data_IF_095363494485
#
_entry.id   IF_095363494485
#
_cell.length_a   1.000
_cell.length_b   1.000
_cell.length_c   1.000
_cell.angle_alpha   90.00
_cell.angle_beta   90.00
_cell.angle_gamma   90.00
#
_symmetry.space_group_name_H-M   'P 1'
#
loop_
_entity.id
_entity.type
_entity.pdbx_description
1 polymer ?
#
# COMPACT_ATOMS: atom_id res chain seq x y z
N UNK A 1 4.65 -5.18 18.19
CA UNK A 1 6.45 -5.13 18.74
C UNK A 1 7.05 -5.54 17.61
N UNK A 2 6.77 -6.70 16.88
CA UNK A 2 7.76 -7.36 15.56
C UNK A 2 7.47 -6.32 14.38
N UNK A 3 6.49 -5.69 13.93
CA UNK A 3 6.44 -4.28 13.03
C UNK A 3 7.57 -3.39 13.27
N UNK A 4 7.00 -2.62 13.98
CA UNK A 4 8.20 -1.72 14.54
C UNK A 4 10.09 -2.03 14.56
N UNK A 5 10.31 -3.08 15.06
CA UNK A 5 11.34 -3.52 15.43
C UNK A 5 11.88 -3.76 13.39
N UNK A 6 10.93 -4.48 12.94
CA UNK A 6 11.50 -4.72 11.19
C UNK A 6 10.98 -3.36 10.77
N UNK A 7 10.65 -2.43 11.15
CA UNK A 7 10.22 -1.15 10.26
C UNK A 7 11.94 -0.37 10.72
N UNK A 8 12.20 -0.13 12.13
CA UNK A 8 14.06 0.30 12.47
C UNK A 8 15.09 -0.59 11.15
N UNK A 9 14.40 -1.90 11.16
CA UNK A 9 15.80 -2.77 10.59
C UNK A 9 15.71 -2.68 8.81
N UNK A 10 14.76 -2.54 8.38
CA UNK A 10 14.37 -2.08 7.02
C UNK A 10 14.83 -0.69 6.90
N UNK A 11 14.55 0.59 7.77
CA UNK A 11 15.29 1.82 7.91
C UNK A 11 16.46 1.96 7.23
N UNK A 12 17.24 0.92 7.89
CA UNK A 12 19.17 1.43 7.97
C UNK A 12 19.27 0.27 6.97
N UNK A 13 18.62 -0.57 6.47
CA UNK A 13 19.42 -1.59 5.63
C UNK A 13 19.80 -0.33 4.42
N UNK A 14 20.91 -0.66 3.53
CA UNK A 14 21.46 0.19 2.46
C UNK A 14 20.42 0.14 1.30
N UNK A 15 20.19 0.77 0.26
CA UNK A 15 19.23 0.69 -0.62
C UNK A 15 19.38 0.07 -1.30
N UNK A 16 18.76 -0.80 -1.93
CA UNK A 16 19.17 -2.06 -3.07
C UNK A 16 19.37 -1.19 -4.40
N UNK A 17 20.17 -1.39 -5.54
CA UNK A 17 20.27 -0.78 -6.70
C UNK A 17 19.11 -0.85 -6.99
N UNK A 18 18.72 -2.01 -7.38
CA UNK A 18 17.24 -2.52 -8.24
C UNK A 18 16.04 -1.91 -7.55
N UNK A 19 15.94 -0.73 -6.37
CA UNK A 19 14.79 0.05 -6.20
C UNK A 19 14.30 1.06 -7.08
N UNK A 20 13.35 1.23 -7.61
CA UNK A 20 13.10 2.07 -9.26
C UNK A 20 12.34 3.24 -8.85
N UNK A 21 12.27 4.60 -9.13
CA UNK A 21 11.32 5.51 -8.94
C UNK A 21 10.04 4.97 -10.02
N UNK A 22 9.67 4.90 -9.70
CA UNK A 22 7.71 4.47 -9.96
C UNK A 22 6.70 5.12 -9.04
N UNK A 23 5.60 5.05 -9.03
CA UNK A 23 4.61 5.43 -8.29
C UNK A 23 3.47 4.42 -7.23
N UNK A 24 3.83 4.48 -6.16
CA UNK A 24 3.21 3.94 -5.17
C UNK A 24 1.38 4.68 -5.23
N UNK A 25 0.44 3.66 -5.64
CA UNK A 25 -1.12 3.91 -6.01
C UNK A 25 -1.97 3.15 -5.36
N UNK A 26 -2.95 3.34 -4.50
CA UNK A 26 -4.14 2.91 -3.92
C UNK A 26 -5.05 2.99 -4.41
N UNK A 27 -6.07 1.99 -4.01
CA UNK A 27 -7.70 2.01 -4.33
C UNK A 27 -8.17 1.47 -3.09
N UNK A 28 -9.69 1.84 -2.92
CA UNK A 28 -10.41 1.31 -2.25
C UNK A 28 -11.39 0.48 -2.54
N UNK A 29 -11.46 -1.55 -1.98
CA UNK A 29 -12.50 -1.72 -2.64
C UNK A 29 -14.22 -1.79 -2.01
N UNK A 30 -14.76 -1.47 -2.56
CA UNK A 30 -16.38 -1.30 -1.89
C UNK A 30 -17.36 -2.21 -1.49
N UNK A 31 -17.04 -2.90 -0.04
CA UNK A 31 -17.68 -3.87 0.28
C UNK A 31 -19.12 -3.38 0.52
N UNK A 32 -20.27 -4.41 0.84
CA UNK A 32 -21.42 -3.76 1.12
C UNK A 32 -21.94 -3.83 2.86
N UNK A 33 -20.61 -3.87 3.78
CA UNK A 33 -20.61 -3.67 5.15
C UNK A 33 -19.46 -2.79 5.10
N UNK A 34 -20.06 -1.75 5.58
CA UNK A 34 -19.50 -0.17 5.85
C UNK A 34 -18.28 -0.04 7.06
N UNK A 35 -18.47 -0.96 7.94
CA UNK A 35 -17.59 -1.31 9.32
C UNK A 35 -16.15 -0.71 9.42
N UNK A 36 -15.48 -1.43 8.13
CA UNK A 36 -14.21 -1.68 8.00
C UNK A 36 -14.01 -1.29 6.14
N UNK A 37 -13.06 -0.28 5.96
CA UNK A 37 -12.91 0.09 4.33
C UNK A 37 -11.40 -0.43 4.22
N UNK A 38 -11.44 -1.47 2.93
CA UNK A 38 -10.60 -2.28 2.49
C UNK A 38 -9.50 -1.73 1.67
N UNK A 39 -7.90 -1.40 2.12
CA UNK A 39 -7.85 -0.20 1.05
C UNK A 39 -6.26 -1.20 0.69
N UNK A 40 -6.31 -1.51 -0.79
CA UNK A 40 -4.91 -1.78 -1.54
C UNK A 40 -3.78 -0.85 -1.59
N UNK A 41 -3.23 -0.82 -1.09
CA UNK A 41 -1.72 -0.04 -1.40
C UNK A 41 -0.53 -1.26 -2.28
N UNK A 42 -0.42 -0.56 -3.33
CA UNK A 42 0.72 -1.04 -4.52
C UNK A 42 1.46 -0.76 -4.78
N UNK A 43 2.44 -0.71 -5.91
CA UNK A 43 3.78 -0.19 -6.50
C UNK A 43 3.12 -0.28 -8.44
N UNK A 44 3.81 0.44 -9.13
CA UNK A 44 3.76 0.65 -10.60
C UNK A 44 4.85 1.17 -10.87
N UNK A 45 5.69 0.84 -11.71
CA UNK A 45 6.37 1.52 -12.96
C UNK A 45 5.42 1.84 -14.11
N UNK A 46 4.48 0.75 -14.52
CA UNK A 46 3.94 1.05 -15.62
C UNK A 46 2.38 2.24 -15.80
N UNK A 47 2.19 3.14 -16.62
CA UNK A 47 1.33 3.63 -16.55
C UNK A 47 0.07 3.58 -15.44
N UNK A 48 -0.48 4.18 -14.66
CA UNK A 48 -1.71 3.96 -13.35
C UNK A 48 -2.56 3.12 -14.60
N UNK A 49 -3.28 3.90 -15.61
CA UNK A 49 -4.52 2.76 -15.94
C UNK A 49 -3.84 1.65 -16.55
N UNK A 50 -3.38 1.17 -17.04
CA UNK A 50 -2.68 -0.20 -17.20
C UNK A 50 -2.42 -1.20 -16.16
N UNK A 51 -2.59 -0.22 -15.37
CA UNK A 51 -2.34 -1.09 -14.12
C UNK A 51 -3.88 -1.88 -13.62
N UNK A 52 -4.51 -0.68 -13.42
CA UNK A 52 -6.13 -0.57 -13.54
C UNK A 52 -6.42 -2.03 -14.15
N UNK A 53 -6.13 -2.17 -15.01
CA UNK A 53 -6.74 -3.23 -16.22
C UNK A 53 -6.45 -4.35 -16.13
N UNK A 54 -5.14 -4.58 -15.32
CA UNK A 54 -4.32 -5.55 -15.08
C UNK A 54 -4.48 -6.36 -13.92
N UNK A 55 -5.27 -5.46 -12.95
CA UNK A 55 -5.78 -5.45 -11.79
C UNK A 55 -7.46 -5.97 -11.92
N UNK A 56 -8.08 -5.61 -12.67
CA UNK A 56 -9.45 -6.19 -13.18
C UNK A 56 -9.43 -7.53 -13.49
N UNK A 57 -8.21 -7.44 -14.56
CA UNK A 57 -7.93 -9.11 -15.09
C UNK A 57 -7.61 -10.11 -13.98
N UNK A 58 -7.21 -9.84 -13.38
CA UNK A 58 -6.72 -10.64 -11.62
C UNK A 58 -7.71 -10.57 -10.74
N UNK A 59 -8.17 -9.73 -10.82
CA UNK A 59 -9.52 -9.76 -9.59
C UNK A 59 -10.68 -9.45 -10.32
N UNK A 60 -11.68 -9.85 -9.94
CA UNK A 60 -13.08 -9.78 -10.69
C UNK A 60 -13.94 -9.23 -9.35
N UNK A 61 -13.15 -8.11 -8.39
CA UNK A 61 -13.52 -7.93 -7.64
C UNK A 61 -14.62 -6.89 -7.34
N UNK A 62 -15.07 -7.05 -6.40
CA UNK A 62 -16.48 -5.58 -5.77
C UNK A 62 -15.86 -4.49 -6.27
N UNK A 63 -16.58 -3.36 -7.06
CA UNK A 63 -16.35 -1.86 -7.29
C UNK A 63 -15.24 -1.47 -6.32
N UNK A 64 -14.14 -0.80 -7.40
CA UNK A 64 -12.86 0.01 -6.37
C UNK A 64 -12.84 1.17 -6.80
N UNK A 65 -12.65 2.12 -5.81
CA UNK A 65 -12.75 3.86 -6.13
C UNK A 65 -10.70 4.18 -6.39
N UNK A 66 -10.90 4.19 -7.56
CA UNK A 66 -9.12 4.36 -7.51
C UNK A 66 -8.99 5.76 -7.04
N UNK A 67 -7.30 6.11 -6.58
CA UNK A 67 -7.01 6.78 -6.46
C UNK A 67 -6.04 7.48 -7.42
N UNK A 68 -5.20 8.46 -7.32
CA UNK A 68 -3.91 8.82 -7.69
C UNK A 68 -2.92 8.36 -7.00
N UNK A 69 -1.65 8.30 -7.75
CA UNK A 69 -0.48 7.45 -6.73
C UNK A 69 0.68 8.67 -6.77
N UNK A 70 1.58 8.43 -5.28
CA UNK A 70 2.26 9.47 -5.25
C UNK A 70 3.70 8.76 -6.06
N UNK A 71 4.80 9.87 -6.41
CA UNK A 71 5.71 9.51 -7.16
C UNK A 71 6.66 9.22 -5.92
N UNK A 72 7.30 8.08 -6.39
CA UNK A 72 8.68 7.87 -5.09
C UNK A 72 9.63 7.24 -5.65
N UNK A 73 11.11 8.07 -5.06
CA UNK A 73 12.29 7.06 -5.75
C UNK A 73 12.45 5.86 -5.47
N UNK A 74 12.41 5.38 -4.44
CA UNK A 74 12.72 4.49 -3.87
C UNK A 74 11.36 3.07 -3.39
N UNK A 75 10.44 2.89 -4.59
CA UNK A 75 8.87 2.53 -4.08
C UNK A 75 9.11 1.56 -3.41
N UNK A 76 9.77 0.22 -3.70
CA UNK A 76 10.00 -0.84 -3.13
C UNK A 76 9.99 -0.72 -1.46
N UNK A 77 11.04 0.12 -1.53
CA UNK A 77 11.42 0.08 0.07
C UNK A 77 10.34 1.16 0.85
N UNK A 78 9.84 1.90 -0.07
CA UNK A 78 8.74 2.90 0.77
C UNK A 78 7.64 2.13 0.79
N UNK A 79 6.99 1.38 0.17
CA UNK A 79 6.09 0.63 -0.37
C UNK A 79 6.44 -0.66 1.24
N UNK A 80 7.34 -1.40 1.15
CA UNK A 80 7.40 -2.12 2.54
C UNK A 80 7.48 -1.29 3.91
N UNK A 81 8.01 0.03 4.01
CA UNK A 81 7.98 0.86 4.99
C UNK A 81 6.50 0.92 5.53
N UNK A 82 6.15 1.63 4.40
CA UNK A 82 4.45 1.81 4.99
C UNK A 82 3.66 1.16 5.40
N UNK A 83 3.79 0.00 4.98
CA UNK A 83 3.28 -1.63 5.18
C UNK A 83 3.11 -1.94 6.68
N UNK A 84 4.83 -1.51 7.10
CA UNK A 84 5.42 -1.97 8.41
C UNK A 84 4.76 -0.73 9.33
N UNK A 85 4.95 0.66 8.91
CA UNK A 85 4.11 1.74 10.03
C UNK A 85 2.72 1.40 9.96
N UNK A 86 2.11 1.21 9.32
CA UNK A 86 0.88 0.39 8.73
C UNK A 86 0.09 -0.36 10.22
N UNK A 87 1.05 -1.60 10.18
CA UNK A 87 0.16 -2.35 10.88
C UNK A 87 1.42 -2.25 12.33
N UNK A 88 2.61 -1.29 12.51
CA UNK A 88 2.71 -1.05 13.77
C UNK A 88 1.99 0.17 14.93
N UNK A 89 1.12 1.06 13.82
CA UNK A 89 0.30 1.90 13.89
C UNK A 89 -1.55 0.66 14.12
N UNK A 90 -1.08 -0.70 14.18
CA UNK A 90 -2.38 -1.36 14.48
C UNK A 90 -3.42 -1.47 13.44
N UNK A 91 -3.11 -1.47 11.97
CA UNK A 91 -3.91 -1.55 11.29
C UNK A 91 -3.93 -2.83 10.80
N UNK A 92 -4.72 -3.84 10.47
CA UNK A 92 -4.90 -4.90 10.21
C UNK A 92 -4.70 -5.35 8.63
N UNK A 93 -3.59 -6.39 7.98
CA UNK A 93 -3.99 -6.57 6.99
C UNK A 93 -4.94 -7.83 6.67
N UNK A 94 -5.36 -8.11 5.41
CA UNK A 94 -6.18 -9.22 5.42
C UNK A 94 -5.45 -10.16 5.10
N UNK A 95 -5.83 -11.22 6.03
CA UNK A 95 -5.09 -12.55 6.08
C UNK A 95 -5.62 -13.51 5.47
N UNK A 96 -6.78 -13.29 5.15
CA UNK A 96 -7.94 -14.65 4.00
C UNK A 96 -7.77 -14.44 2.51
N UNK A 97 -7.95 -15.69 1.74
CA UNK A 97 -7.57 -15.88 0.65
C UNK A 97 -9.26 -14.88 0.38
N UNK A 98 -8.81 -14.31 -1.05
CA UNK A 98 -10.14 -13.53 -2.15
C UNK A 98 -10.86 -14.67 -1.99
N UNK A 99 -12.05 -14.26 -1.66
CA UNK A 99 -13.40 -15.43 -2.23
C UNK A 99 -13.42 -15.39 -3.92
N UNK A 100 -13.29 -14.19 -4.38
CA UNK A 100 -13.57 -13.93 -5.89
C UNK A 100 -12.48 -15.03 -6.66
N UNK A 101 -10.79 -14.73 -6.55
CA UNK A 101 -10.00 -15.07 -7.47
C UNK A 101 -8.96 -16.02 -6.54
N UNK A 102 -9.38 -16.11 -5.12
CA UNK A 102 -8.18 -17.09 -4.63
C UNK A 102 -6.77 -16.62 -3.86
N UNK A 103 -6.46 -15.73 -4.70
CA UNK A 103 -5.27 -15.10 -3.90
C UNK A 103 -4.96 -14.71 -2.50
N UNK A 104 -4.04 -14.71 -2.07
CA UNK A 104 -4.05 -13.88 -0.72
C UNK A 104 -3.17 -12.45 -1.17
N UNK A 105 -4.01 -11.46 -0.91
CA UNK A 105 -3.08 -9.79 -1.09
C UNK A 105 -2.69 -9.56 0.01
N UNK A 106 -1.35 -9.48 0.77
CA UNK A 106 -1.17 -9.21 1.77
C UNK A 106 -1.26 -7.47 1.58
N UNK A 107 -1.19 -7.20 0.45
CA UNK A 107 -1.01 -4.98 0.20
C UNK A 107 -2.51 -4.74 0.65
N UNK A 108 -3.73 -5.08 1.37
CA UNK A 108 -4.29 -5.05 1.33
C UNK A 108 -4.94 -4.80 3.11
N UNK A 109 -5.32 -3.87 3.13
CA UNK A 109 -5.48 -2.80 5.14
C UNK A 109 -7.10 -2.68 5.46
N UNK A 110 -6.98 -2.96 6.11
CA UNK A 110 -8.28 -2.65 7.31
C UNK A 110 -8.06 -1.16 7.45
N UNK A 111 -8.97 -0.10 6.73
CA UNK A 111 -9.03 1.50 7.86
C UNK A 111 -10.18 1.69 8.15
N UNK A 112 -10.18 2.48 9.28
CA UNK A 112 -11.44 3.51 10.02
C UNK A 112 -12.49 4.31 8.92
N UNK A 113 -11.82 4.55 7.98
CA UNK A 113 -12.99 5.49 6.84
C UNK A 113 -12.42 5.76 5.74
N UNK A 114 -13.87 6.15 5.06
CA UNK A 114 -13.81 5.94 3.66
C UNK A 114 -12.66 7.34 2.70
N UNK A 115 -12.03 8.26 3.79
CA UNK A 115 -11.41 9.36 3.20
C UNK A 115 -9.64 8.98 3.84
N UNK A 116 -9.61 7.63 3.93
CA UNK A 116 -8.13 7.18 4.78
C UNK A 116 -6.87 7.13 3.66
N UNK A 117 -7.46 7.51 2.61
CA UNK A 117 -6.06 8.15 1.14
C UNK A 117 -5.63 9.41 1.67
N UNK A 118 -6.49 10.09 1.48
CA UNK A 118 -5.87 11.67 1.83
C UNK A 118 -5.54 11.92 3.23
N UNK A 119 -6.57 11.27 3.88
CA UNK A 119 -6.11 11.58 5.79
C UNK A 119 -5.03 10.86 6.44
N UNK A 120 -4.54 9.44 5.99
CA UNK A 120 -3.71 8.48 6.47
C UNK A 120 -2.53 7.64 5.32
N UNK A 121 -2.89 7.12 4.17
CA UNK A 121 -1.94 6.54 3.31
C UNK A 121 -1.33 7.66 2.51
N UNK A 122 -1.76 8.34 2.15
CA UNK A 122 -0.75 9.45 1.07
C UNK A 122 0.07 10.21 1.95
N UNK A 123 -0.12 11.17 3.41
CA UNK A 123 0.52 11.50 3.59
C UNK A 123 1.40 10.75 4.43
N UNK A 124 1.31 9.35 4.59
CA UNK A 124 2.14 8.26 5.00
C UNK A 124 3.45 8.02 3.87
N UNK A 125 2.86 7.55 3.15
CA UNK A 125 3.72 7.95 2.02
C UNK A 125 4.57 8.97 1.54
N UNK A 126 4.26 9.58 1.46
CA UNK A 126 5.22 10.83 1.53
C UNK A 126 6.50 11.39 2.41
N UNK A 127 5.86 11.04 4.14
CA UNK A 127 6.81 11.22 5.15
C UNK A 127 7.89 10.02 4.99
N UNK A 128 8.04 8.99 4.70
CA UNK A 128 8.28 7.67 4.60
C UNK A 128 9.10 7.85 3.18
N UNK A 129 8.49 8.36 2.10
CA UNK A 129 9.20 8.65 0.97
C UNK A 129 10.90 9.85 1.00
N UNK A 130 9.68 10.89 1.88
CA UNK A 130 11.01 11.87 2.11
C UNK A 130 12.05 11.62 3.25
N UNK A 131 11.95 10.40 4.29
CA UNK A 131 12.64 9.75 5.54
C UNK A 131 14.06 8.70 4.65
N UNK A 132 13.32 8.61 3.47
CA UNK A 132 13.81 7.54 2.49
C UNK A 132 15.20 7.99 2.34
N UNK A 133 14.76 9.36 1.10
CA UNK A 133 15.41 10.68 0.88
C UNK A 133 16.45 11.19 1.78
N UNK A 134 16.31 11.49 2.72
CA UNK A 134 17.21 11.85 3.86
C UNK A 134 18.14 11.06 4.24
N UNK A 135 18.22 9.91 4.09
CA UNK A 135 18.71 8.69 4.87
C UNK A 135 18.52 8.63 6.44
N UNK A 136 17.71 8.92 7.09
CA UNK A 136 17.56 8.70 8.17
C UNK A 136 17.02 7.21 8.52
#
# INVERSE_FOLDING_TARGET
MLAAIKFIVTTIKVLSIFDRRSKIYTFHIVEDDELEFLFKIGRTSWPLEERKLEWDRQCPSKPHIWYDGVNVNHSHRVEHLVYLELMACGYKRVIKCCPDCGKRYQEIFHLPRADAWETIIKPLIEKINAEVENGV
#
